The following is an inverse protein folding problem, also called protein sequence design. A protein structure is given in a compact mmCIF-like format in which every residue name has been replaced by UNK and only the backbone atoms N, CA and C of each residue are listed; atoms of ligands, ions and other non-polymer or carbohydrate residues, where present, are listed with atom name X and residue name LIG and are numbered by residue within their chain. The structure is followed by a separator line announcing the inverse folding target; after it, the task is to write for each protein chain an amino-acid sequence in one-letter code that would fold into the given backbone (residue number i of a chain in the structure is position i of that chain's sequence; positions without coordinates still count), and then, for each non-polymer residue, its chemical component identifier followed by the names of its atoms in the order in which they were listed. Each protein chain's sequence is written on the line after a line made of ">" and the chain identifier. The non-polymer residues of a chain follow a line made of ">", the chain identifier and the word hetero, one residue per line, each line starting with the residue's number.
data_IF_934410548301
#
_entry.id   IF_934410548301
#
_cell.length_a   1.000
_cell.length_b   1.000
_cell.length_c   1.000
_cell.angle_alpha   90.00
_cell.angle_beta   90.00
_cell.angle_gamma   90.00
#
_symmetry.space_group_name_H-M   'P 1'
#
loop_
_entity.id
_entity.type
_entity.pdbx_description
1 polymer ?
#
# COMPACT_ATOMS: atom_id res chain seq x y z
N UNK A 1 10.39 14.37 -60.53
CA UNK A 1 10.33 13.13 -59.81
C UNK A 1 9.58 14.11 -58.58
N UNK A 2 8.37 14.04 -59.19
CA UNK A 2 7.29 13.83 -57.88
C UNK A 2 7.43 13.72 -56.47
N UNK A 3 8.31 13.94 -55.40
CA UNK A 3 8.24 13.35 -54.00
C UNK A 3 6.28 13.90 -53.25
N UNK A 4 6.11 12.73 -53.11
CA UNK A 4 5.10 12.26 -52.16
C UNK A 4 4.87 12.34 -50.72
N UNK A 5 5.57 13.39 -50.53
CA UNK A 5 5.94 12.79 -49.03
C UNK A 5 5.08 13.53 -47.79
N UNK A 6 4.61 13.25 -46.52
CA UNK A 6 4.17 13.71 -45.26
C UNK A 6 5.32 13.86 -44.54
N UNK A 7 5.39 15.08 -44.12
CA UNK A 7 5.73 15.77 -43.02
C UNK A 7 4.68 16.33 -41.65
N UNK A 8 5.41 15.08 -40.81
CA UNK A 8 4.47 15.96 -39.61
C UNK A 8 5.36 16.69 -38.50
N UNK A 9 5.26 18.05 -38.41
CA UNK A 9 5.72 18.94 -37.07
C UNK A 9 5.28 18.80 -35.70
N UNK A 10 6.05 18.81 -35.02
CA UNK A 10 5.70 19.19 -33.38
C UNK A 10 4.83 17.81 -32.86
N UNK A 11 5.08 16.69 -33.18
CA UNK A 11 4.88 15.10 -33.08
C UNK A 11 4.29 15.27 -31.60
N UNK A 12 2.71 15.11 -31.50
CA UNK A 12 2.38 14.66 -30.21
C UNK A 12 1.93 13.38 -29.98
N UNK A 13 1.17 12.90 -28.49
CA UNK A 13 1.02 11.54 -28.50
C UNK A 13 -0.57 11.22 -29.05
N UNK A 14 -1.24 12.59 -30.06
CA UNK A 14 -2.30 12.22 -31.06
C UNK A 14 -2.52 11.96 -32.32
N UNK A 15 -1.13 12.31 -32.51
CA UNK A 15 -0.80 11.88 -33.94
C UNK A 15 -0.49 10.39 -33.97
N UNK A 16 -0.32 9.18 -32.61
CA UNK A 16 -0.23 8.25 -32.79
C UNK A 16 -1.23 7.58 -33.99
N UNK A 17 -0.84 6.63 -34.48
CA UNK A 17 -2.16 6.11 -35.32
C UNK A 17 -1.88 5.38 -36.70
N UNK A 18 -2.52 5.35 -37.42
CA UNK A 18 -2.38 4.01 -38.42
C UNK A 18 -2.22 5.23 -39.61
N UNK A 19 -1.63 5.87 -40.28
CA UNK A 19 -1.41 6.52 -41.59
C UNK A 19 -1.77 5.43 -42.97
N UNK A 20 -2.56 6.12 -43.84
CA UNK A 20 -2.49 4.87 -44.94
C UNK A 20 -2.74 6.27 -45.76
N UNK A 21 -2.09 5.39 -47.09
CA UNK A 21 -1.59 6.48 -48.42
C UNK A 21 -2.14 6.08 -49.61
N UNK A 22 -3.10 6.34 -49.98
CA UNK A 22 -4.02 6.32 -51.21
C UNK A 22 -3.79 7.28 -52.56
N UNK A 23 -3.82 6.09 -53.78
CA UNK A 23 -3.49 6.65 -54.95
C UNK A 23 -4.42 6.48 -55.96
N UNK A 24 -5.09 7.49 -56.65
CA UNK A 24 -6.24 7.31 -57.24
C UNK A 24 -6.36 8.36 -58.64
N UNK A 25 -6.29 7.49 -59.72
CA UNK A 25 -6.58 8.39 -61.01
C UNK A 25 -7.92 8.59 -61.18
N UNK A 26 -8.26 9.98 -62.46
CA UNK A 26 -9.59 11.05 -62.44
C UNK A 26 -10.21 9.65 -63.43
N UNK A 27 -9.18 8.95 -64.87
CA UNK A 27 -10.16 7.92 -65.11
C UNK A 27 -10.78 6.88 -65.07
N UNK A 28 -10.65 6.44 -63.60
CA UNK A 28 -10.95 5.17 -63.01
C UNK A 28 -11.77 5.57 -62.44
N UNK A 29 -13.27 5.90 -62.57
CA UNK A 29 -14.06 6.53 -61.07
C UNK A 29 -14.22 5.25 -60.29
N UNK A 30 -13.64 5.34 -59.40
CA UNK A 30 -13.77 4.22 -57.98
C UNK A 30 -12.32 3.31 -58.15
N UNK A 31 -11.31 3.22 -58.99
CA UNK A 31 -10.71 1.90 -58.57
C UNK A 31 -9.50 3.00 -57.57
N UNK A 32 -9.19 2.61 -56.29
CA UNK A 32 -8.02 3.05 -56.06
C UNK A 32 -6.63 1.76 -56.38
N UNK A 33 -5.65 2.81 -56.92
CA UNK A 33 -4.72 2.23 -57.54
C UNK A 33 -3.63 1.23 -57.57
N UNK A 34 -3.24 2.28 -55.86
CA UNK A 34 -2.98 1.37 -54.78
C UNK A 34 -3.08 2.09 -53.27
N UNK A 35 -2.57 0.91 -52.37
CA UNK A 35 -2.48 1.78 -50.53
C UNK A 35 -1.66 1.13 -49.98
N UNK A 36 -1.21 1.91 -49.22
CA UNK A 36 -0.31 1.44 -48.60
C UNK A 36 -0.16 1.94 -47.01
N UNK A 37 -0.34 1.28 -46.09
CA UNK A 37 -0.39 1.81 -44.14
C UNK A 37 0.54 1.44 -43.53
N UNK A 38 0.76 2.74 -42.91
CA UNK A 38 2.23 2.52 -41.76
C UNK A 38 1.56 3.26 -40.28
N UNK A 39 2.06 2.40 -39.53
CA UNK A 39 1.71 2.59 -37.80
C UNK A 39 3.02 3.70 -37.31
N UNK A 40 2.12 5.04 -37.53
CA UNK A 40 3.05 5.69 -36.51
C UNK A 40 3.17 5.63 -34.81
N UNK A 41 4.04 4.90 -34.54
CA UNK A 41 3.80 4.95 -32.80
C UNK A 41 5.14 6.12 -31.98
N UNK A 42 4.25 6.97 -31.29
CA UNK A 42 4.82 8.26 -30.45
C UNK A 42 5.25 7.70 -29.04
N UNK A 43 6.88 8.13 -29.15
CA UNK A 43 7.53 7.43 -27.75
C UNK A 43 7.28 9.19 -27.28
N UNK A 44 7.15 8.22 -25.34
CA UNK A 44 7.12 9.46 -24.48
C UNK A 44 7.87 8.97 -23.59
N UNK A 45 8.84 10.16 -22.69
CA UNK A 45 9.84 10.53 -21.46
C UNK A 45 8.75 9.52 -20.32
N UNK A 46 9.06 9.15 -19.63
CA UNK A 46 8.34 8.84 -18.10
C UNK A 46 7.70 10.33 -17.53
N UNK A 47 6.79 10.52 -16.65
CA UNK A 47 6.54 11.65 -16.14
C UNK A 47 7.22 11.36 -14.80
N UNK A 48 7.21 12.56 -14.18
CA UNK A 48 7.78 12.25 -12.51
C UNK A 48 6.88 11.43 -11.54
N UNK A 49 7.37 10.14 -11.05
CA UNK A 49 6.76 9.14 -10.69
C UNK A 49 6.20 9.58 -9.20
N UNK A 50 4.98 9.34 -8.98
CA UNK A 50 4.53 9.30 -7.57
C UNK A 50 5.39 7.82 -6.77
N UNK A 51 6.21 8.49 -5.40
CA UNK A 51 6.70 7.56 -4.70
C UNK A 51 6.12 7.19 -3.10
N UNK A 52 5.49 6.06 -3.06
CA UNK A 52 4.44 6.18 -1.52
C UNK A 52 5.80 5.62 -0.23
N UNK A 53 6.25 5.95 0.43
CA UNK A 53 7.08 5.27 1.39
C UNK A 53 6.59 5.64 2.82
N UNK A 54 6.29 5.63 3.98
CA UNK A 54 5.70 5.02 4.94
C UNK A 54 6.72 6.11 5.61
N UNK A 55 6.30 6.73 6.52
CA UNK A 55 7.42 7.82 7.65
C UNK A 55 7.49 7.18 8.47
N UNK A 56 7.25 6.21 9.01
CA UNK A 56 7.58 4.96 9.91
C UNK A 56 7.74 3.51 9.53
N UNK A 57 8.17 2.64 10.30
CA UNK A 57 8.25 1.22 10.37
C UNK A 57 8.05 0.96 11.86
N UNK A 58 8.17 -0.43 12.24
CA UNK A 58 8.18 -0.95 13.41
C UNK A 58 9.76 -1.59 13.07
N UNK A 59 11.02 -2.06 13.54
CA UNK A 59 11.81 -3.16 13.22
C UNK A 59 11.15 -4.28 13.19
N UNK A 60 11.74 -5.40 12.36
CA UNK A 60 11.06 -6.94 12.54
C UNK A 60 10.06 -6.99 11.35
N UNK A 61 9.17 -5.81 11.11
CA UNK A 61 8.06 -5.47 10.17
C UNK A 61 8.14 -5.84 8.42
N UNK A 62 7.27 -6.24 7.21
CA UNK A 62 7.31 -6.51 6.75
C UNK A 62 7.00 -4.95 5.87
N UNK A 63 7.56 -4.01 5.11
CA UNK A 63 7.34 -2.77 4.44
C UNK A 63 7.25 -2.74 2.90
N UNK A 64 7.08 -2.33 2.33
CA UNK A 64 6.00 -2.30 0.91
C UNK A 64 6.46 -0.85 0.63
N UNK A 65 7.67 -0.24 -0.38
CA UNK A 65 7.39 0.92 -1.05
C UNK A 65 7.22 1.24 -2.04
N UNK A 66 6.29 1.75 -3.10
CA UNK A 66 6.07 1.83 -4.54
C UNK A 66 6.61 2.89 -5.04
N UNK A 67 6.38 3.13 -6.82
CA UNK A 67 6.51 3.53 -7.33
C UNK A 67 5.83 3.72 -8.93
N UNK A 68 5.08 4.69 -9.31
CA UNK A 68 4.29 4.99 -10.36
C UNK A 68 4.48 6.40 -11.23
N UNK A 69 5.00 5.96 -12.68
CA UNK A 69 4.07 7.25 -13.01
C UNK A 69 2.98 7.12 -13.79
N UNK A 70 2.66 8.31 -14.22
CA UNK A 70 1.52 8.87 -14.70
C UNK A 70 1.42 8.13 -16.38
N UNK A 71 2.24 8.06 -16.95
CA UNK A 71 2.72 8.34 -18.77
C UNK A 71 4.20 7.46 -18.74
N UNK A 72 4.44 6.40 -20.15
CA UNK A 72 5.72 6.51 -20.55
C UNK A 72 5.16 5.69 -21.44
N UNK A 73 5.94 5.65 -22.82
CA UNK A 73 5.80 5.23 -23.89
C UNK A 73 7.21 5.18 -24.60
N UNK A 74 7.78 3.98 -24.43
CA UNK A 74 7.66 2.58 -23.83
C UNK A 74 7.55 2.57 -22.22
N UNK A 75 6.81 1.33 -21.09
CA UNK A 75 6.61 1.60 -20.54
C UNK A 75 7.90 1.51 -19.78
N UNK A 76 8.10 2.21 -18.26
CA UNK A 76 9.41 2.37 -17.43
C UNK A 76 10.27 1.11 -17.06
N UNK A 77 11.52 1.43 -16.73
CA UNK A 77 11.99 0.50 -15.72
C UNK A 77 12.11 1.49 -14.54
N UNK A 78 11.72 0.67 -13.22
CA UNK A 78 12.50 1.58 -11.42
C UNK A 78 13.46 1.49 -11.35
N UNK A 79 13.63 2.11 -10.90
CA UNK A 79 15.30 1.96 -9.73
C UNK A 79 15.23 3.15 -8.21
N UNK A 80 15.06 1.87 -7.56
CA UNK A 80 14.97 2.60 -6.09
C UNK A 80 16.73 3.61 -5.49
N UNK A 81 16.71 4.02 -4.47
CA UNK A 81 17.48 5.01 -4.26
C UNK A 81 17.40 5.11 -2.56
N UNK A 82 18.34 4.38 -1.87
CA UNK A 82 18.25 4.86 -0.41
C UNK A 82 19.71 5.72 0.05
N UNK A 83 19.15 6.87 0.30
CA UNK A 83 20.39 8.22 0.53
C UNK A 83 20.97 8.35 -0.65
N UNK A 84 20.27 8.64 -2.25
CA UNK A 84 21.06 8.68 -2.71
C UNK A 84 22.04 7.28 -3.38
N UNK A 85 22.17 6.37 -3.15
CA UNK A 85 22.40 5.04 -3.26
C UNK A 85 21.61 4.16 -3.78
N UNK A 86 21.87 3.45 -4.80
CA UNK A 86 21.04 2.61 -5.75
C UNK A 86 20.66 1.32 -5.05
N UNK A 87 19.34 0.96 -4.89
CA UNK A 87 19.69 0.00 -4.42
C UNK A 87 19.27 -1.49 -5.63
N UNK A 88 20.26 -2.64 -5.33
CA UNK A 88 20.40 -3.58 -6.13
C UNK A 88 19.53 -4.24 -6.19
N UNK A 89 18.82 -5.35 -7.12
CA UNK A 89 17.47 -5.60 -7.03
C UNK A 89 17.37 -6.87 -6.37
N UNK A 90 18.70 -7.83 -5.98
CA UNK A 90 18.31 -8.89 -4.97
C UNK A 90 20.24 -8.12 -4.17
N UNK A 91 19.98 -7.91 -3.08
CA UNK A 91 21.60 -7.71 -2.10
C UNK A 91 21.67 -9.27 -1.46
N UNK A 92 22.16 -10.29 -2.21
CA UNK A 92 22.92 -11.73 -2.17
C UNK A 92 23.64 -10.68 -1.85
N UNK A 93 23.98 -10.31 -0.76
CA UNK A 93 25.49 -10.11 0.17
C UNK A 93 26.43 -9.03 -0.76
N UNK A 94 26.50 -8.16 -0.60
CA UNK A 94 27.08 -7.00 -1.51
C UNK A 94 27.40 -5.67 -1.31
N UNK A 95 26.71 -5.04 -0.50
CA UNK A 95 26.39 -3.24 -0.27
C UNK A 95 26.71 -2.98 1.08
N UNK A 96 28.11 -2.77 1.83
CA UNK A 96 28.22 -2.23 3.00
C UNK A 96 27.31 -1.74 4.22
N UNK A 97 25.95 -1.95 4.74
CA UNK A 97 25.14 -1.48 6.04
C UNK A 97 24.06 -2.04 5.76
N UNK A 98 23.00 -2.65 5.03
CA UNK A 98 22.02 -3.05 5.41
C UNK A 98 21.57 -4.94 5.31
N UNK A 99 21.70 -4.89 7.09
CA UNK A 99 21.56 -6.57 7.22
C UNK A 99 20.29 -7.04 6.58
N UNK A 100 19.09 -6.27 6.10
CA UNK A 100 17.45 -6.49 5.42
C UNK A 100 17.46 -6.92 4.13
N UNK A 101 17.04 -7.91 4.42
CA UNK A 101 16.66 -8.80 3.26
C UNK A 101 15.26 -8.19 2.36
N UNK A 102 15.55 -7.43 1.31
CA UNK A 102 15.06 -6.37 0.54
C UNK A 102 14.58 -7.50 -1.02
N UNK A 103 13.60 -6.82 -1.60
CA UNK A 103 13.75 -7.52 -2.95
C UNK A 103 13.07 -6.30 -4.06
N UNK A 104 13.76 -5.81 -5.32
CA UNK A 104 12.91 -4.80 -6.29
C UNK A 104 12.01 -4.95 -7.15
N UNK A 105 11.59 -4.84 -7.53
CA UNK A 105 11.04 -5.27 -9.18
C UNK A 105 10.87 -4.05 -9.82
N UNK A 106 11.70 -4.02 -10.58
CA UNK A 106 11.87 -2.60 -12.12
C UNK A 106 10.78 -2.86 -12.93
N UNK A 107 10.03 -4.07 -12.81
CA UNK A 107 8.73 -3.70 -13.40
C UNK A 107 7.60 -2.56 -12.90
N UNK A 108 7.37 -3.09 -11.70
CA UNK A 108 6.47 -2.65 -11.13
C UNK A 108 6.57 -1.21 -10.35
N UNK A 109 8.03 -1.04 -10.52
CA UNK A 109 8.46 -0.74 -9.09
C UNK A 109 8.26 -0.11 -7.70
N UNK A 110 7.98 -1.78 -7.50
CA UNK A 110 7.89 -2.28 -5.96
C UNK A 110 9.25 -2.79 -5.24
N UNK A 111 9.97 -1.87 -3.81
CA UNK A 111 10.85 -2.34 -3.38
C UNK A 111 10.36 -3.15 -2.20
N UNK A 112 9.86 -4.16 -1.57
CA UNK A 112 9.89 -4.92 -0.32
C UNK A 112 10.77 -5.43 0.35
N UNK A 113 10.66 -4.79 1.92
CA UNK A 113 11.58 -5.16 2.70
C UNK A 113 10.83 -6.47 3.42
N UNK A 114 11.46 -7.71 3.24
CA UNK A 114 10.90 -8.93 4.05
C UNK A 114 10.92 -8.64 5.56
N UNK A 115 11.97 -7.61 6.22
CA UNK A 115 11.94 -7.43 7.64
C UNK A 115 13.28 -6.34 7.37
N UNK A 116 12.51 -5.12 7.92
CA UNK A 116 13.05 -4.31 8.19
C UNK A 116 13.97 -3.68 9.53
N UNK A 117 15.21 -3.20 9.44
CA UNK A 117 15.81 -2.82 10.50
C UNK A 117 16.24 -1.16 11.14
N UNK A 118 16.53 -0.68 12.09
CA UNK A 118 17.10 0.58 12.22
C UNK A 118 17.70 1.16 11.71
N UNK A 119 18.52 -0.19 10.91
CA UNK A 119 19.60 0.40 9.54
C UNK A 119 18.88 0.99 8.36
N UNK A 120 17.86 0.43 8.27
CA UNK A 120 17.16 0.58 6.81
C UNK A 120 16.24 2.11 7.34
N UNK A 121 16.48 2.84 7.94
CA UNK A 121 15.76 4.32 8.31
C UNK A 121 16.73 5.38 7.33
N UNK A 122 16.37 5.99 6.39
CA UNK A 122 16.81 6.60 5.22
C UNK A 122 15.60 7.52 4.73
N UNK A 123 16.58 8.40 3.23
CA UNK A 123 15.35 9.16 2.45
C UNK A 123 14.96 8.25 1.36
N UNK A 124 14.62 7.91 0.89
CA UNK A 124 14.25 6.73 -0.15
C UNK A 124 13.57 7.53 -1.66
N UNK A 125 14.26 7.44 -2.71
CA UNK A 125 13.82 7.74 -4.04
C UNK A 125 13.63 6.74 -5.17
N UNK A 126 13.20 6.83 -5.92
CA UNK A 126 12.89 5.81 -7.20
C UNK A 126 12.96 7.04 -8.59
N UNK A 127 13.46 6.36 -9.50
CA UNK A 127 13.77 6.91 -11.14
C UNK A 127 12.60 5.66 -11.44
N UNK A 128 12.00 6.24 -12.66
CA UNK A 128 11.12 6.22 -13.52
C UNK A 128 11.95 6.14 -15.02
N UNK A 129 12.54 4.96 -15.97
CA UNK A 129 13.28 5.34 -17.10
C UNK A 129 12.95 4.64 -18.42
N UNK A 130 12.91 5.05 -19.34
CA UNK A 130 12.62 4.11 -21.12
C UNK A 130 13.54 4.77 -21.80
N UNK A 131 13.34 4.38 -22.78
CA UNK A 131 14.23 4.64 -24.04
C UNK A 131 14.00 6.42 -24.69
N UNK A 132 13.38 7.25 -23.92
CA UNK A 132 13.33 8.55 -24.51
C UNK A 132 14.14 9.04 -23.21
N UNK A 133 13.68 9.03 -22.23
CA UNK A 133 14.18 9.66 -20.87
C UNK A 133 13.98 8.83 -19.82
N UNK A 134 14.13 9.91 -18.51
CA UNK A 134 13.82 9.49 -17.26
C UNK A 134 13.45 10.44 -16.06
N UNK A 135 12.64 10.14 -15.37
CA UNK A 135 12.68 10.82 -14.28
C UNK A 135 12.69 10.67 -12.74
N UNK A 136 12.52 11.40 -12.34
CA UNK A 136 12.90 11.02 -10.33
C UNK A 136 11.90 11.27 -9.43
N UNK A 137 11.43 11.08 -8.81
CA UNK A 137 10.35 11.60 -7.52
C UNK A 137 11.61 12.33 -6.27
N UNK A 138 10.71 13.02 -5.75
CA UNK A 138 11.10 13.23 -4.80
C UNK A 138 11.60 12.66 -3.13
N UNK A 139 12.77 12.84 -2.55
CA UNK A 139 13.22 11.74 -1.40
C UNK A 139 11.83 12.06 -0.58
N UNK A 140 11.80 10.67 -0.12
CA UNK A 140 10.58 10.73 1.52
C UNK A 140 11.34 9.92 2.42
N UNK A 141 11.61 10.49 3.45
CA UNK A 141 12.15 9.62 4.83
C UNK A 141 11.12 8.68 5.48
N UNK A 142 11.58 7.38 5.41
CA UNK A 142 11.29 6.34 6.30
C UNK A 142 12.35 6.39 7.43
N UNK A 143 11.42 6.04 8.76
CA UNK A 143 12.15 6.29 9.67
C UNK A 143 11.85 4.81 10.52
N UNK A 144 12.60 3.54 10.73
CA UNK A 144 12.70 2.52 11.63
C UNK A 144 12.94 2.41 12.77
N UNK A 145 11.59 2.46 13.91
CA UNK A 145 12.09 2.19 14.84
C UNK A 145 11.38 0.91 16.12
N UNK A 146 12.67 0.65 16.94
CA UNK A 146 12.61 -0.51 17.75
C UNK A 146 11.17 -1.01 19.01
N UNK A 147 10.78 -2.19 18.96
CA UNK A 147 10.13 -2.10 19.93
C UNK A 147 10.26 -2.14 21.20
N UNK A 148 9.51 -1.02 21.79
CA UNK A 148 10.09 -0.62 23.45
C UNK A 148 9.52 -2.15 24.27
N UNK A 149 10.16 -3.10 24.53
CA UNK A 149 9.33 -4.15 25.36
C UNK A 149 9.89 -3.99 26.71
N UNK A 150 10.97 -3.13 26.89
CA UNK A 150 11.16 -3.26 28.75
C UNK A 150 10.24 -2.23 28.85
N UNK A 151 9.58 -1.19 28.13
CA UNK A 151 8.18 -0.45 28.65
C UNK A 151 6.79 -0.95 28.54
N UNK A 152 6.85 -2.05 27.72
CA UNK A 152 5.96 -2.90 27.86
C UNK A 152 5.74 -3.67 28.81
N UNK A 153 6.84 -4.36 29.45
CA UNK A 153 6.81 -5.55 30.37
C UNK A 153 6.88 -4.53 31.31
N UNK A 154 7.03 -3.00 31.70
CA UNK A 154 7.21 -2.56 32.85
C UNK A 154 5.56 -2.29 33.27
N UNK A 155 5.07 -1.84 32.03
CA UNK A 155 3.80 -1.73 32.39
C UNK A 155 2.63 -2.72 32.37
N UNK A 156 2.84 -4.04 31.92
CA UNK A 156 2.60 -5.06 32.07
C UNK A 156 2.41 -5.68 33.82
N UNK A 157 3.77 -5.70 34.34
CA UNK A 157 3.99 -6.06 35.96
C UNK A 157 3.04 -4.95 36.77
N UNK A 158 3.30 -3.54 36.05
CA UNK A 158 2.32 -2.27 36.93
C UNK A 158 1.10 -2.61 37.50
N UNK A 159 0.23 -2.98 35.75
CA UNK A 159 -0.91 -4.07 35.70
C UNK A 159 -1.71 -5.07 36.75
N UNK A 160 -0.85 -5.58 36.21
CA UNK A 160 -1.08 -7.37 37.68
C UNK A 160 -0.68 -6.48 38.57
N UNK A 161 0.13 -5.52 39.55
CA UNK A 161 0.02 -5.49 40.56
C UNK A 161 -1.09 -4.52 41.08
N UNK A 162 -1.33 -3.65 40.44
CA UNK A 162 -2.73 -3.00 40.45
C UNK A 162 -3.84 -4.00 40.71
N UNK A 163 -4.20 -4.72 39.86
CA UNK A 163 -5.19 -5.72 39.76
C UNK A 163 -5.18 -6.88 41.36
N UNK A 164 -4.16 -7.23 41.46
CA UNK A 164 -3.65 -7.80 43.14
C UNK A 164 -3.88 -7.10 43.91
N UNK A 165 -3.76 -5.74 43.99
CA UNK A 165 -3.81 -5.16 45.05
C UNK A 165 -5.05 -4.76 45.50
N UNK A 166 -5.95 -4.64 44.08
CA UNK A 166 -7.85 -4.64 44.36
C UNK A 166 -7.98 -5.35 44.74
N UNK A 167 -7.96 -6.59 43.67
CA UNK A 167 -8.74 -7.86 44.11
C UNK A 167 -8.33 -8.20 45.62
N UNK A 168 -6.98 -8.19 46.28
CA UNK A 168 -6.61 -8.43 47.66
C UNK A 168 -7.85 -7.39 48.80
N UNK A 169 -7.83 -6.04 48.05
CA UNK A 169 -8.49 -5.23 48.87
C UNK A 169 -10.12 -5.52 48.93
N UNK A 170 -10.82 -6.18 47.50
CA UNK A 170 -11.86 -6.47 47.28
C UNK A 170 -12.42 -7.73 48.01
N UNK A 171 -11.54 -8.66 48.20
CA UNK A 171 -11.54 -10.11 49.37
C UNK A 171 -11.38 -9.55 50.56
N UNK A 172 -10.50 -8.78 51.18
CA UNK A 172 -10.14 -8.15 52.46
C UNK A 172 -11.97 -7.83 52.86
N UNK A 173 -12.29 -6.83 51.81
CA UNK A 173 -13.72 -5.42 52.23
C UNK A 173 -14.99 -6.92 52.37
N UNK A 174 -14.92 -7.93 51.56
CA UNK A 174 -16.09 -9.00 51.63
C UNK A 174 -15.68 -10.05 52.57
N UNK A 175 -14.45 -9.77 53.73
CA UNK A 175 -14.09 -10.62 54.20
C UNK A 175 -15.01 -10.29 56.25
N UNK A 176 -14.47 -8.84 55.88
CA UNK A 176 -14.76 -7.49 57.06
C UNK A 176 -16.48 -7.44 56.77
N UNK A 177 -16.69 -7.80 56.12
CA UNK A 177 -18.68 -7.21 55.95
C UNK A 177 -18.80 -6.01 55.47
N UNK A 178 -17.82 -5.65 55.14
CA UNK A 178 -18.24 -4.63 54.08
C UNK A 178 -19.47 -4.51 53.29
N UNK A 179 -19.42 -5.56 52.36
CA UNK A 179 -20.54 -5.64 51.31
C UNK A 179 -21.54 -6.59 51.66
N UNK A 180 -21.53 -6.31 52.97
CA UNK A 180 -22.83 -6.95 53.43
C UNK A 180 -23.86 -5.99 54.17
N UNK A 181 -24.75 -5.15 53.18
CA UNK A 181 -26.54 -4.76 53.51
C UNK A 181 -27.04 -4.37 52.12
N UNK A 182 -27.74 -4.93 51.88
CA UNK A 182 -29.07 -5.21 50.77
C UNK A 182 -29.53 -6.01 51.71
N UNK A 183 -30.68 -5.66 52.44
CA UNK A 183 -31.78 -6.64 52.93
C UNK A 183 -32.92 -6.07 52.40
N UNK A 184 -33.92 -6.83 51.41
CA UNK A 184 -34.92 -7.50 51.95
C UNK A 184 -35.97 -6.20 51.05
N UNK A 185 -36.30 -6.62 49.87
CA UNK A 185 -37.75 -6.02 49.46
C UNK A 185 -38.39 -8.02 49.46
N UNK A 186 -39.42 -8.28 50.18
CA UNK A 186 -40.18 -9.14 50.44
C UNK A 186 -40.47 -10.51 50.17
N UNK A 187 -40.25 -11.62 51.14
CA UNK A 187 -40.53 -12.83 51.28
C UNK A 187 -41.98 -13.39 50.89
N UNK A 188 -42.19 -14.59 50.11
CA UNK A 188 -43.17 -15.40 50.15
C UNK A 188 -42.99 -16.91 49.47
N UNK A 189 -42.91 -17.69 50.14
CA UNK A 189 -43.45 -19.24 50.25
C UNK A 189 -43.73 -19.79 49.14
N UNK A 190 -43.14 -21.09 49.25
CA UNK A 190 -43.33 -22.56 48.65
C UNK A 190 -44.36 -23.30 47.73
N UNK A 191 -43.68 -24.31 47.34
CA UNK A 191 -44.42 -25.14 46.86
C UNK A 191 -45.10 -24.87 45.17
N UNK A 192 -44.31 -25.77 44.32
CA UNK A 192 -44.61 -27.24 43.08
C UNK A 192 -45.87 -26.64 42.47
N UNK A 193 -45.17 -26.23 41.18
CA UNK A 193 -45.88 -27.51 40.14
C UNK A 193 -46.01 -26.59 38.83
N UNK A 194 -45.30 -27.54 37.82
CA UNK A 194 -45.69 -27.81 36.15
C UNK A 194 -46.14 -26.76 35.51
N UNK A 195 -45.92 -26.69 34.24
CA UNK A 195 -46.50 -26.86 32.84
C UNK A 195 -47.01 -25.42 32.02
N UNK A 196 -46.56 -25.06 31.34
CA UNK A 196 -47.07 -24.63 29.76
C UNK A 196 -46.74 -23.19 29.15
N UNK A 197 -45.58 -23.70 28.29
CA UNK A 197 -46.14 -22.63 26.92
C UNK A 197 -46.19 -21.28 26.63
N UNK A 198 -45.29 -20.96 25.62
CA UNK A 198 -45.53 -19.96 24.70
C UNK A 198 -45.52 -18.26 25.10
N UNK A 199 -45.48 -17.14 24.27
CA UNK A 199 -44.64 -17.17 22.91
C UNK A 199 -44.43 -15.59 22.41
N UNK A 200 -43.40 -15.89 21.29
CA UNK A 200 -43.16 -14.38 20.42
C UNK A 200 -42.52 -13.15 21.22
N UNK A 201 -41.26 -13.20 20.49
CA UNK A 201 -40.81 -12.01 19.31
C UNK A 201 -40.26 -11.00 20.30
N UNK A 202 -38.74 -10.59 20.29
CA UNK A 202 -38.16 -9.65 20.29
C UNK A 202 -37.31 -9.82 18.72
N UNK A 203 -37.36 -8.68 18.08
CA UNK A 203 -36.36 -8.41 16.96
C UNK A 203 -34.72 -8.22 16.98
N UNK A 204 -34.42 -8.69 16.32
CA UNK A 204 -33.01 -8.13 15.56
C UNK A 204 -33.32 -7.06 15.43
N UNK A 205 -32.05 -6.03 15.38
CA UNK A 205 -32.05 -4.65 15.19
C UNK A 205 -30.82 -4.61 14.13
N UNK A 206 -31.01 -4.89 12.89
CA UNK A 206 -29.74 -4.75 11.82
C UNK A 206 -28.92 -3.64 11.79
N UNK A 207 -27.71 -3.96 11.14
CA UNK A 207 -26.53 -3.16 10.92
C UNK A 207 -26.48 -2.89 9.99
N UNK A 208 -25.28 -1.43 9.71
CA UNK A 208 -25.04 -0.71 8.35
C UNK A 208 -25.62 0.23 6.91
N UNK A 209 -25.02 1.32 7.00
CA UNK A 209 -25.35 2.06 5.94
C UNK A 209 -23.85 1.47 4.94
N UNK A 210 -24.58 1.19 3.87
CA UNK A 210 -23.82 1.73 2.46
C UNK A 210 -25.69 2.12 1.62
#
# INVERSE_FOLDING_TARGET
>A
MIDFSIRIKNVTRKDAGKYRCEVSAPSEQGQNLEEDTVTLEVLVAPAVPSCEVPNSALSGTVVELRCQDKEGNPAPEYTWFKDGIRLLGNPKLGSQGTNSSYTVNTKSGTLQFNTVSKLDSGEYACEARNSVGHRRCRGKRMQVDDLNISGIIAAVVVGALVISVCGLGVCYAQRKGYFSKETSFQKSSSASKAATMSENDFKHTKSFII
#
